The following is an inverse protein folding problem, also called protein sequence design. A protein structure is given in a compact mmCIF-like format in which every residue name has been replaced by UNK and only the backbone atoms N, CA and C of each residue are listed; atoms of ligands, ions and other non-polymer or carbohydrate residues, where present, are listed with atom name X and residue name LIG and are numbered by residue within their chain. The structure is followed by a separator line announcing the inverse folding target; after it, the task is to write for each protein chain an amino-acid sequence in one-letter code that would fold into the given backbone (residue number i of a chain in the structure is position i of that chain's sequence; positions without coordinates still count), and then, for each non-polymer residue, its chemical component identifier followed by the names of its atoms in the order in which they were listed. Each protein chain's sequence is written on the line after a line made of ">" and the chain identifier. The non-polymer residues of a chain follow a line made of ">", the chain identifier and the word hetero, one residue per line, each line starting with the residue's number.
data_IF_139856287600
#
_entry.id   IF_139856287600
#
_cell.length_a   1.000
_cell.length_b   1.000
_cell.length_c   1.000
_cell.angle_alpha   90.00
_cell.angle_beta   90.00
_cell.angle_gamma   90.00
#
_symmetry.space_group_name_H-M   'P 1'
#
loop_
_entity.id
_entity.type
_entity.pdbx_description
1 polymer ?
#
# COMPACT_ATOMS: atom_id res chain seq x y z
N UNK A 1 21.38 -11.70 -5.48
CA UNK A 1 20.20 -11.49 -6.33
C UNK A 1 19.92 -10.89 -7.74
N UNK A 2 20.96 -9.86 -7.87
CA UNK A 2 20.84 -8.71 -9.18
C UNK A 2 21.34 -9.86 -10.55
N UNK A 3 22.08 -10.78 -10.57
CA UNK A 3 22.83 -11.28 -11.20
C UNK A 3 21.86 -12.77 -11.82
N UNK A 4 21.32 -13.09 -11.18
CA UNK A 4 19.67 -13.92 -11.22
C UNK A 4 19.14 -13.91 -12.01
N UNK A 5 19.02 -12.40 -11.94
CA UNK A 5 17.26 -11.83 -12.25
C UNK A 5 17.71 -10.68 -13.44
N UNK A 6 19.06 -10.53 -13.91
CA UNK A 6 19.48 -10.29 -14.77
C UNK A 6 18.42 -8.20 -14.63
N UNK A 7 18.24 -7.67 -13.27
CA UNK A 7 17.91 -6.77 -13.04
C UNK A 7 19.20 -6.27 -12.31
N UNK A 8 19.01 -4.75 -12.40
CA UNK A 8 20.01 -3.55 -11.29
C UNK A 8 19.55 -3.21 -10.12
N UNK A 9 19.29 -4.30 -9.06
CA UNK A 9 19.17 -4.37 -7.58
C UNK A 9 20.19 -3.54 -6.95
N UNK A 10 19.90 -2.21 -6.43
CA UNK A 10 20.91 -1.75 -5.49
C UNK A 10 20.40 -1.82 -3.67
N UNK A 11 21.12 -2.02 -2.94
CA UNK A 11 20.71 -1.68 -1.94
C UNK A 11 21.32 -0.10 -0.85
N UNK A 12 20.15 -0.12 -0.23
CA UNK A 12 20.68 1.39 0.06
C UNK A 12 20.70 1.17 2.06
N UNK A 13 20.77 2.23 2.73
CA UNK A 13 21.34 2.46 4.41
C UNK A 13 19.96 3.20 4.80
N UNK A 14 19.48 3.51 4.11
CA UNK A 14 18.39 4.58 4.53
C UNK A 14 17.16 4.47 3.79
N UNK A 15 16.01 4.72 4.40
CA UNK A 15 14.94 4.54 3.41
C UNK A 15 14.45 5.47 2.82
N UNK A 16 15.82 7.13 3.49
CA UNK A 16 15.16 8.36 2.46
C UNK A 16 16.06 8.01 1.09
N UNK A 17 16.82 7.32 0.69
CA UNK A 17 17.77 7.07 -0.44
C UNK A 17 17.15 5.81 -1.49
N UNK A 18 16.66 5.29 -0.28
CA UNK A 18 15.72 3.86 -0.78
C UNK A 18 14.90 4.02 -2.06
N UNK A 19 14.19 5.15 -1.41
CA UNK A 19 12.43 5.89 -2.23
C UNK A 19 13.06 7.10 -2.91
N UNK A 20 14.07 7.93 -2.83
CA UNK A 20 14.38 8.80 -3.75
C UNK A 20 13.98 8.49 -5.26
N UNK A 21 13.21 9.36 -5.84
CA UNK A 21 12.94 9.10 -7.33
C UNK A 21 12.27 8.30 -7.58
N UNK A 22 11.86 7.06 -6.48
CA UNK A 22 10.54 6.48 -7.09
C UNK A 22 9.26 6.34 -7.84
N UNK A 23 8.82 5.67 -8.51
CA UNK A 23 7.18 5.76 -9.07
C UNK A 23 6.44 4.35 -8.22
N UNK A 24 7.07 4.17 -7.78
CA UNK A 24 6.79 2.89 -6.89
C UNK A 24 7.46 2.02 -5.39
N UNK A 25 6.87 2.75 -4.50
CA UNK A 25 6.99 2.28 -3.20
C UNK A 25 6.59 1.05 -2.72
N UNK A 26 6.77 0.03 -2.33
CA UNK A 26 6.58 -1.30 -1.19
C UNK A 26 7.32 -1.39 -0.34
N UNK A 27 6.08 -1.05 1.06
CA UNK A 27 6.51 -1.30 2.02
C UNK A 27 5.68 -2.86 2.27
N UNK A 28 6.78 -3.80 2.96
CA UNK A 28 6.10 -5.19 3.17
C UNK A 28 7.06 -5.36 5.16
N UNK A 29 7.14 -4.94 5.52
CA UNK A 29 7.88 -4.97 7.38
C UNK A 29 6.38 -5.50 7.95
N UNK A 30 7.64 -5.66 9.47
CA UNK A 30 6.39 -6.03 10.69
C UNK A 30 6.98 -4.95 11.75
N UNK A 31 7.12 -3.74 11.02
CA UNK A 31 7.54 -2.45 11.67
C UNK A 31 6.26 -2.02 13.01
N UNK A 32 6.28 -1.42 13.73
CA UNK A 32 5.39 -0.69 14.97
C UNK A 32 5.72 0.69 15.09
N UNK A 33 6.04 0.98 14.09
CA UNK A 33 6.53 2.76 13.68
C UNK A 33 6.32 2.63 12.53
N UNK A 34 6.03 3.83 11.44
CA UNK A 34 6.23 4.41 10.66
C UNK A 34 8.04 4.22 10.04
N UNK A 35 8.07 3.56 8.57
CA UNK A 35 9.28 3.24 7.99
C UNK A 35 9.99 4.41 7.13
N UNK A 36 8.88 5.17 6.23
CA UNK A 36 9.18 6.60 6.02
C UNK A 36 8.20 7.68 6.71
N UNK A 37 8.93 9.00 6.23
CA UNK A 37 8.72 10.34 6.79
C UNK A 37 7.44 10.54 5.75
N UNK A 38 6.83 11.68 5.97
CA UNK A 38 6.29 12.39 5.09
C UNK A 38 6.43 13.15 3.58
N UNK A 39 7.85 13.42 3.99
CA UNK A 39 8.77 13.90 2.91
C UNK A 39 9.16 13.32 1.75
N UNK A 40 9.07 11.95 2.14
CA UNK A 40 9.43 10.85 0.87
C UNK A 40 8.06 10.45 0.48
N UNK A 41 6.90 11.27 0.75
CA UNK A 41 5.76 10.94 -0.34
C UNK A 41 5.86 12.07 -1.08
N UNK A 42 6.11 11.69 -2.35
CA UNK A 42 6.67 12.89 -3.53
C UNK A 42 5.63 12.69 -4.40
N UNK A 43 5.23 13.76 -5.11
CA UNK A 43 3.97 13.36 -6.52
C UNK A 43 4.82 12.60 -7.21
N UNK A 44 3.75 11.81 -7.83
CA UNK A 44 3.60 10.75 -8.39
C UNK A 44 3.87 9.25 -8.29
N UNK A 45 4.02 9.43 -7.14
CA UNK A 45 4.43 7.85 -6.56
C UNK A 45 2.97 7.08 -6.09
N UNK A 46 3.41 5.62 -6.00
CA UNK A 46 2.39 4.40 -5.70
C UNK A 46 2.87 4.14 -4.60
N UNK A 47 2.45 3.96 -3.51
CA UNK A 47 2.62 3.33 -2.38
C UNK A 47 2.00 1.91 -2.34
N UNK A 48 2.24 0.83 -2.44
CA UNK A 48 1.67 -0.53 -1.40
C UNK A 48 2.27 -0.33 0.09
N UNK A 49 1.32 -0.55 0.61
CA UNK A 49 1.63 -0.65 2.62
C UNK A 49 1.26 -1.96 2.58
N UNK A 50 1.90 -3.09 2.86
CA UNK A 50 1.75 -4.37 2.84
C UNK A 50 1.96 -5.11 4.09
N UNK A 51 2.79 -4.57 4.65
CA UNK A 51 2.57 -4.96 6.22
C UNK A 51 1.97 -4.43 7.72
N UNK A 52 0.83 -3.50 7.40
CA UNK A 52 -0.17 -2.94 8.51
C UNK A 52 -0.65 -3.89 8.20
N UNK A 53 -0.92 -5.29 8.54
CA UNK A 53 -2.05 -6.15 8.65
C UNK A 53 -2.42 -6.80 10.11
N UNK A 54 -2.14 -5.66 10.90
CA UNK A 54 -2.60 -5.64 12.44
C UNK A 54 -2.11 -4.33 13.14
N UNK A 55 -3.20 -3.55 13.92
CA UNK A 55 -3.38 -2.70 14.85
C UNK A 55 -1.98 -2.13 15.40
N UNK A 56 -1.39 -3.01 15.56
CA UNK A 56 0.26 -3.13 16.12
C UNK A 56 1.36 -2.15 14.95
N UNK A 57 1.25 -2.90 13.86
CA UNK A 57 1.75 -2.21 12.72
C UNK A 57 1.44 -1.49 12.44
N UNK A 58 2.38 -0.64 11.79
CA UNK A 58 2.27 1.09 10.98
C UNK A 58 3.40 0.95 10.22
N UNK A 59 3.27 1.11 8.94
CA UNK A 59 4.64 1.78 8.11
C UNK A 59 4.50 3.26 7.74
N UNK A 60 3.22 3.78 7.75
CA UNK A 60 3.34 4.97 7.08
C UNK A 60 2.45 5.94 8.53
N UNK A 61 3.23 7.09 8.63
CA UNK A 61 2.58 8.36 9.35
C UNK A 61 1.18 8.57 9.20
N UNK A 62 0.24 8.24 10.03
CA UNK A 62 -1.00 8.50 9.93
C UNK A 62 -1.50 9.96 9.28
N UNK A 63 -0.34 10.87 9.59
CA UNK A 63 -0.71 12.01 9.26
C UNK A 63 -0.06 12.29 7.44
N UNK A 64 0.38 11.18 6.93
CA UNK A 64 0.44 11.54 5.61
C UNK A 64 -0.31 11.18 4.95
N UNK A 65 -1.87 10.35 5.46
CA UNK A 65 -2.67 10.27 4.73
C UNK A 65 -3.21 11.39 3.79
N UNK A 66 -3.16 12.10 4.38
CA UNK A 66 -3.91 13.51 3.59
C UNK A 66 -3.42 13.98 2.33
N UNK A 67 -1.72 13.18 2.06
CA UNK A 67 -0.83 13.34 0.71
C UNK A 67 -1.38 13.11 -0.54
N UNK A 68 -2.45 11.70 0.17
CA UNK A 68 -2.84 10.63 -1.08
C UNK A 68 -4.04 11.67 -1.49
N UNK A 69 -4.06 11.80 -3.05
CA UNK A 69 -4.76 11.66 -3.58
C UNK A 69 -6.37 10.98 -4.31
N UNK A 70 -5.71 9.48 -4.20
CA UNK A 70 -6.38 8.35 -4.21
C UNK A 70 -5.59 6.88 -3.12
N UNK A 71 -6.65 6.29 -2.39
CA UNK A 71 -6.66 5.48 -1.31
C UNK A 71 -7.43 4.52 -1.53
N UNK A 72 -6.66 3.02 -1.94
CA UNK A 72 -7.51 1.68 -1.89
C UNK A 72 -7.20 0.77 -0.85
N UNK A 73 -7.77 -0.37 -0.15
CA UNK A 73 -7.49 -0.87 0.28
C UNK A 73 -8.09 -2.86 -0.27
N UNK A 74 -7.83 -3.98 0.66
CA UNK A 74 -8.21 -5.20 0.00
C UNK A 74 -9.87 -5.14 0.53
N UNK A 75 -10.05 -5.05 1.46
CA UNK A 75 -11.33 -5.04 2.26
C UNK A 75 -11.59 -3.74 3.30
N UNK A 76 -12.75 -2.85 3.17
CA UNK A 76 -13.23 -1.85 4.05
C UNK A 76 -13.37 -2.40 5.07
N UNK A 77 -14.29 -3.01 5.67
CA UNK A 77 -14.64 -4.00 6.86
C UNK A 77 -13.02 -4.10 7.70
N UNK A 78 -12.10 -4.83 7.02
CA UNK A 78 -10.96 -5.54 7.58
C UNK A 78 -9.92 -3.89 8.31
N UNK A 79 -9.99 -3.20 6.94
CA UNK A 79 -9.16 -1.80 7.15
C UNK A 79 -9.96 -1.21 8.43
N UNK A 80 -10.98 -0.83 8.93
CA UNK A 80 -11.55 -0.44 9.93
C UNK A 80 -11.09 -1.26 11.41
N UNK A 81 -10.78 -1.95 11.41
CA UNK A 81 -10.29 -2.68 12.64
C UNK A 81 -8.67 -3.19 12.99
N UNK A 82 -8.00 -3.23 11.31
CA UNK A 82 -6.58 -3.91 11.17
C UNK A 82 -5.67 -2.42 11.08
N UNK A 83 -5.92 -1.92 10.09
CA UNK A 83 -5.47 -0.92 9.55
C UNK A 83 -5.00 0.24 10.19
N UNK A 84 -3.67 0.66 11.22
CA UNK A 84 -3.49 1.43 11.75
C UNK A 84 -3.86 2.94 11.37
N UNK A 85 -2.71 2.78 10.46
CA UNK A 85 -2.57 4.07 9.55
C UNK A 85 -3.78 4.98 9.35
N UNK A 86 -4.85 4.30 8.62
CA UNK A 86 -6.33 4.35 8.37
C UNK A 86 -7.21 4.85 9.11
N UNK A 87 -6.83 4.12 10.44
CA UNK A 87 -7.53 4.63 12.01
C UNK A 87 -7.61 5.50 12.39
N UNK A 88 -6.44 5.65 12.73
CA UNK A 88 -5.52 6.64 12.93
C UNK A 88 -5.69 8.53 11.97
N UNK A 89 -6.04 8.36 11.19
CA UNK A 89 -6.12 9.35 10.32
C UNK A 89 -7.61 9.48 10.25
N UNK A 90 -8.59 8.57 10.54
CA UNK A 90 -9.95 8.78 10.27
C UNK A 90 -10.65 9.12 11.51
N UNK A 91 -9.97 8.95 12.78
CA UNK A 91 -9.74 9.70 13.87
C UNK A 91 -9.61 10.48 14.51
N UNK A 92 -8.30 11.12 13.94
CA UNK A 92 -8.12 12.42 13.66
C UNK A 92 -8.78 13.25 12.72
N UNK A 93 -9.39 12.75 11.55
CA UNK A 93 -10.30 13.65 10.70
C UNK A 93 -9.43 13.67 10.24
N UNK A 94 -8.21 13.91 9.86
CA UNK A 94 -6.85 13.71 8.70
C UNK A 94 -7.97 13.60 7.05
N UNK A 95 -8.98 12.19 7.29
CA UNK A 95 -9.73 10.90 5.97
C UNK A 95 -10.59 10.82 6.46
N UNK A 96 -11.45 10.41 5.72
CA UNK A 96 -12.70 9.79 5.69
C UNK A 96 -12.46 8.29 5.32
N UNK A 97 -13.38 7.48 5.66
CA UNK A 97 -13.88 5.94 5.09
C UNK A 97 -14.45 5.82 4.02
N UNK A 98 -15.29 7.08 3.33
CA UNK A 98 -15.78 7.39 2.36
C UNK A 98 -15.21 7.36 1.04
N UNK A 99 -13.76 8.11 1.55
CA UNK A 99 -12.45 8.82 0.55
C UNK A 99 -11.78 7.20 0.38
N UNK A 100 -11.97 6.18 1.35
CA UNK A 100 -11.14 5.16 0.89
C UNK A 100 -11.63 3.68 0.07
N UNK A 101 -11.77 3.13 -0.82
CA UNK A 101 -11.72 2.90 -1.78
C UNK A 101 -11.63 0.64 -1.74
N UNK A 102 -12.40 0.42 -2.17
CA UNK A 102 -12.08 -1.44 -2.57
C UNK A 102 -11.58 -1.32 -3.53
N UNK A 103 -10.08 -2.19 -3.60
CA UNK A 103 -9.39 -2.78 -5.22
C UNK A 103 -10.16 -3.27 -5.82
N UNK A 104 -11.03 -3.76 -5.26
CA UNK A 104 -12.01 -4.58 -6.12
C UNK A 104 -12.80 -3.79 -6.97
N UNK A 105 -13.38 -2.33 -6.83
CA UNK A 105 -13.79 -1.24 -7.67
C UNK A 105 -12.82 -0.84 -8.57
N UNK A 106 -11.72 -0.71 -8.35
CA UNK A 106 -10.98 -0.46 -9.28
C UNK A 106 -10.86 -1.18 -10.74
N UNK A 107 -10.31 -2.82 -10.00
CA UNK A 107 -10.19 -3.92 -10.80
C UNK A 107 -11.81 -3.66 -12.00
N UNK A 108 -12.83 -3.90 -11.13
CA UNK A 108 -14.32 -4.05 -11.90
C UNK A 108 -14.40 -2.61 -13.06
N UNK A 109 -13.44 -1.54 -12.49
CA UNK A 109 -13.87 -0.62 -13.25
C UNK A 109 -14.28 0.58 -13.18
N UNK A 110 -15.17 0.45 -11.71
CA UNK A 110 -16.70 0.82 -11.28
C UNK A 110 -16.16 2.31 -10.71
N UNK A 111 -14.61 2.71 -10.09
CA UNK A 111 -13.96 3.85 -10.14
C UNK A 111 -12.84 4.05 -10.90
N UNK A 112 -12.58 5.22 -10.77
CA UNK A 112 -11.12 5.52 -11.39
C UNK A 112 -9.68 5.82 -10.41
N UNK A 113 -8.91 4.93 -10.14
CA UNK A 113 -8.23 4.83 -8.85
C UNK A 113 -7.21 6.05 -9.65
N UNK A 114 -5.47 6.28 -9.91
CA UNK A 114 -5.14 6.91 -10.83
C UNK A 114 -5.42 8.07 -11.92
N UNK A 115 -5.71 8.92 -11.98
CA UNK A 115 -6.52 10.38 -12.97
C UNK A 115 -4.86 10.53 -13.56
N UNK A 116 -4.33 11.32 -13.53
CA UNK A 116 -2.68 11.68 -13.59
C UNK A 116 -1.48 11.12 -13.11
N UNK A 117 -0.25 11.50 -13.70
CA UNK A 117 0.98 10.79 -13.73
C UNK A 117 1.42 12.02 -12.25
N UNK A 118 0.78 12.47 -11.93
CA UNK A 118 1.33 13.23 -10.63
C UNK A 118 0.74 12.99 -9.53
N UNK A 119 -0.75 12.42 -9.41
CA UNK A 119 -1.56 11.69 -7.95
C UNK A 119 -0.49 10.84 -7.59
N UNK A 120 -0.61 11.15 -6.49
CA UNK A 120 0.29 10.15 -5.20
C UNK A 120 -1.23 9.13 -4.96
N UNK A 121 -0.35 7.83 -5.06
CA UNK A 121 -1.96 7.08 -4.38
C UNK A 121 -1.29 5.88 -3.30
N UNK A 122 -1.72 5.30 -2.77
CA UNK A 122 -2.21 4.47 -1.91
C UNK A 122 -2.98 3.36 -1.86
N UNK A 123 -2.20 2.13 -1.66
CA UNK A 123 -2.66 0.22 -1.46
C UNK A 123 -2.72 0.07 -0.58
N UNK A 124 -3.20 -0.11 0.07
CA UNK A 124 -3.08 -0.81 1.78
C UNK A 124 -3.52 -2.29 1.84
N UNK A 125 -2.49 -2.88 1.34
CA UNK A 125 -2.81 -4.68 1.74
C UNK A 125 -2.75 -4.59 3.02
N UNK A 126 -3.67 -5.26 3.50
CA UNK A 126 -4.32 -6.35 4.82
C UNK A 126 -4.04 -7.97 4.68
N UNK A 127 -4.00 -8.00 3.33
CA UNK A 127 -3.79 -9.84 3.01
C UNK A 127 -5.38 -10.27 3.19
N UNK A 128 -6.21 -10.47 2.33
CA UNK A 128 -7.52 -11.81 2.62
C UNK A 128 -7.48 -12.96 1.81
N UNK A 129 -8.12 -13.98 2.39
CA UNK A 129 -8.14 -15.58 2.07
C UNK A 129 -8.39 -15.55 0.34
N UNK A 130 -9.21 -14.88 -0.19
CA UNK A 130 -9.65 -15.17 -1.26
C UNK A 130 -8.26 -14.83 -2.42
N UNK A 131 -7.41 -14.34 -2.07
CA UNK A 131 -6.12 -14.01 -2.57
C UNK A 131 -5.29 -14.93 -2.85
N UNK A 132 -5.03 -15.69 -1.10
CA UNK A 132 -4.18 -17.39 -1.30
C UNK A 132 -5.10 -18.07 -2.27
N UNK A 133 -6.85 -18.27 -2.26
CA UNK A 133 -7.16 -19.30 -2.96
C UNK A 133 -6.99 -19.05 -4.81
N UNK A 134 -7.05 -18.18 -4.81
CA UNK A 134 -7.21 -18.00 -6.15
C UNK A 134 -5.84 -18.07 -7.08
N UNK A 135 -4.66 -17.70 -6.33
CA UNK A 135 -3.18 -18.30 -6.16
C UNK A 135 -3.09 -19.15 -6.48
N UNK A 136 -3.56 -20.12 -5.36
CA UNK A 136 -3.46 -21.36 -5.22
C UNK A 136 -4.16 -22.61 -6.23
N UNK A 137 -5.71 -21.95 -6.48
CA UNK A 137 -6.04 -22.57 -7.34
C UNK A 137 -5.40 -22.63 -9.07
N UNK A 138 -5.24 -21.54 -9.46
CA UNK A 138 -4.23 -20.94 -10.16
C UNK A 138 -2.54 -21.69 -10.79
N UNK A 139 -1.83 -22.16 -9.48
CA UNK A 139 -0.91 -22.77 -9.64
C UNK A 139 -1.66 -23.90 -9.78
N UNK A 140 -2.68 -24.92 -9.14
CA UNK A 140 -3.04 -26.22 -9.09
C UNK A 140 -3.64 -26.63 -10.69
N UNK A 141 -4.01 -25.48 -10.95
CA UNK A 141 -4.67 -25.45 -12.99
C UNK A 141 -3.80 -26.07 -14.01
N UNK A 142 -2.30 -25.26 -13.26
CA UNK A 142 -1.20 -25.36 -14.38
C UNK A 142 -0.61 -26.74 -13.79
N UNK A 143 -0.76 -27.87 -12.56
CA UNK A 143 -0.30 -29.12 -12.69
C UNK A 143 -1.13 -30.22 -13.41
N UNK A 144 -2.22 -29.70 -13.54
CA UNK A 144 -3.16 -30.96 -13.92
C UNK A 144 -3.37 -30.40 -15.37
#
# INVERSE_FOLDING_TARGET
>A
MSNKLSLNIQAFESSEEATDNCDIVSLITNSSTPVISEDQITKGVHINAAGGNSWLRSELPSSSIEKFDFISCDDLNQAKTECKELMEATEKGITSWNNIHELSDVIDNKIIGRKNHQDITLYESLGIAIQDIAAAKYVYDQLI
#
